data_IF_200586501351
#
_entry.id   IF_200586501351
#
_cell.length_a   1.000
_cell.length_b   1.000
_cell.length_c   1.000
_cell.angle_alpha   90.00
_cell.angle_beta   90.00
_cell.angle_gamma   90.00
#
_symmetry.space_group_name_H-M   'P 1'
#
loop_
_entity.id
_entity.type
_entity.pdbx_description
1 polymer ?
#
# COMPACT_ATOMS: atom_id res chain seq x y z
N UNK A 1 -8.20 -16.94 -28.59
CA UNK A 1 -7.80 -15.67 -28.48
C UNK A 1 -7.59 -14.93 -27.38
N UNK A 2 -6.38 -14.49 -27.73
CA UNK A 2 -5.45 -14.11 -26.47
C UNK A 2 -5.50 -12.69 -26.77
N UNK A 3 -6.33 -12.03 -25.52
CA UNK A 3 -7.22 -11.03 -25.11
C UNK A 3 -6.20 -10.26 -23.95
N UNK A 4 -5.37 -10.05 -24.60
CA UNK A 4 -3.78 -9.51 -24.30
C UNK A 4 -3.90 -7.84 -23.70
N UNK A 5 -4.93 -7.30 -24.02
CA UNK A 5 -5.03 -5.70 -24.16
C UNK A 5 -6.04 -5.86 -23.35
N UNK A 6 -6.78 -6.52 -22.81
CA UNK A 6 -7.68 -6.97 -21.64
C UNK A 6 -7.00 -6.48 -20.21
N UNK A 7 -7.43 -5.25 -19.50
CA UNK A 7 -6.73 -4.87 -18.70
C UNK A 7 -6.75 -5.95 -17.51
N UNK A 8 -5.68 -6.38 -16.96
CA UNK A 8 -5.36 -7.84 -16.23
C UNK A 8 -5.67 -7.76 -14.93
N UNK A 9 -6.92 -6.97 -14.50
CA UNK A 9 -7.06 -6.55 -13.25
C UNK A 9 -8.36 -6.84 -12.72
N UNK A 10 -8.45 -8.00 -12.56
CA UNK A 10 -9.88 -8.42 -11.70
C UNK A 10 -9.66 -7.71 -10.60
N UNK A 11 -11.44 -7.12 -9.77
CA UNK A 11 -11.81 -6.50 -9.06
C UNK A 11 -11.39 -7.45 -7.37
N UNK A 12 -11.20 -8.83 -7.58
CA UNK A 12 -10.57 -9.51 -6.87
C UNK A 12 -8.89 -9.33 -6.59
N UNK A 13 -8.35 -9.39 -7.63
CA UNK A 13 -6.90 -9.32 -7.22
C UNK A 13 -6.87 -7.80 -7.16
N UNK A 14 -6.97 -6.36 -7.32
CA UNK A 14 -7.15 -5.48 -7.03
C UNK A 14 -7.81 -5.13 -5.46
N UNK A 15 -8.69 -5.86 -5.02
CA UNK A 15 -8.65 -6.15 -3.58
C UNK A 15 -7.75 -6.87 -2.36
N UNK A 16 -7.50 -7.44 -3.29
CA UNK A 16 -5.91 -8.64 -2.55
C UNK A 16 -4.80 -7.10 -2.62
N UNK A 17 -4.72 -6.40 -3.97
CA UNK A 17 -3.34 -5.96 -3.99
C UNK A 17 -3.70 -4.64 -2.54
N UNK A 18 -4.65 -3.88 -2.76
CA UNK A 18 -5.37 -3.09 -1.19
C UNK A 18 -5.34 -3.87 0.14
N UNK A 19 -5.15 -4.87 0.14
CA UNK A 19 -4.83 -5.70 1.44
C UNK A 19 -3.50 -5.71 1.70
N UNK A 20 -2.56 -6.17 0.74
CA UNK A 20 -1.05 -6.15 0.61
C UNK A 20 -0.72 -4.62 1.54
N UNK A 21 -1.17 -3.48 0.87
CA UNK A 21 -0.54 -2.50 1.31
C UNK A 21 -1.25 -2.05 2.60
N UNK A 22 -2.11 -2.38 3.13
CA UNK A 22 -2.84 -1.90 4.22
C UNK A 22 -1.89 -3.03 5.38
N UNK A 23 -1.34 -4.09 5.01
CA UNK A 23 -0.60 -4.91 5.97
C UNK A 23 0.34 -4.59 5.63
N UNK A 24 1.35 -4.06 4.46
CA UNK A 24 2.25 -3.38 4.43
C UNK A 24 2.73 -2.08 5.32
N UNK A 25 1.60 -1.29 5.32
CA UNK A 25 1.51 -0.06 6.61
C UNK A 25 1.29 -0.57 8.03
N UNK A 26 0.88 -1.52 8.32
CA UNK A 26 0.53 -2.09 9.60
C UNK A 26 1.93 -3.56 10.29
N UNK A 27 2.79 -3.35 9.43
CA UNK A 27 4.24 -3.93 9.11
C UNK A 27 5.24 -3.06 9.33
N UNK A 28 5.03 -1.40 8.92
CA UNK A 28 5.84 -0.27 8.80
C UNK A 28 5.60 0.19 10.47
N UNK A 29 4.21 0.55 10.78
CA UNK A 29 3.84 0.44 12.28
C UNK A 29 4.33 -0.04 13.22
N UNK A 30 4.61 -1.59 12.87
CA UNK A 30 5.11 -2.47 14.05
C UNK A 30 6.74 -2.33 14.15
N UNK A 31 7.46 -2.01 12.97
CA UNK A 31 9.05 -1.77 12.87
C UNK A 31 9.17 -0.70 13.70
N UNK A 32 8.61 0.07 14.28
CA UNK A 32 8.66 1.76 14.69
C UNK A 32 9.13 1.19 16.27
N UNK A 33 8.81 0.63 16.75
CA UNK A 33 9.62 0.30 18.28
C UNK A 33 11.21 -0.28 18.01
N UNK A 34 10.64 -1.33 17.12
CA UNK A 34 12.14 -1.64 16.74
C UNK A 34 13.46 -1.17 16.59
N UNK A 35 12.44 -0.15 15.37
CA UNK A 35 14.06 0.65 15.30
C UNK A 35 14.34 1.49 16.71
N UNK A 36 13.51 2.28 17.25
CA UNK A 36 13.42 3.04 18.05
C UNK A 36 14.59 2.85 19.45
N UNK A 37 14.29 1.28 19.85
CA UNK A 37 15.01 0.55 20.74
C UNK A 37 15.98 0.18 20.14
N UNK A 38 16.40 0.11 19.15
CA UNK A 38 17.66 -0.87 18.47
C UNK A 38 19.30 0.22 19.44
N UNK A 39 20.17 -0.36 19.19
CA UNK A 39 21.95 0.26 19.63
C UNK A 39 21.93 1.23 18.41
N UNK A 40 21.06 1.76 17.31
CA UNK A 40 21.72 2.81 16.50
C UNK A 40 21.99 3.95 16.89
N UNK A 41 22.68 4.69 16.14
CA UNK A 41 22.91 6.41 16.49
C UNK A 41 21.53 6.81 16.41
N UNK A 42 21.12 7.89 16.98
CA UNK A 42 19.98 8.64 16.97
C UNK A 42 20.02 8.48 15.42
N UNK A 43 20.42 9.82 14.88
CA UNK A 43 20.43 9.89 13.18
C UNK A 43 19.97 8.77 12.45
N UNK A 44 20.20 7.61 12.63
CA UNK A 44 20.20 6.32 12.11
C UNK A 44 18.55 5.84 12.64
N UNK A 45 18.12 6.68 13.69
CA UNK A 45 16.67 5.88 14.16
C UNK A 45 16.05 6.78 13.65
N UNK A 46 16.03 8.02 13.81
CA UNK A 46 15.45 9.38 13.20
C UNK A 46 15.33 9.15 11.75
N UNK A 47 15.98 9.26 10.55
CA UNK A 47 15.66 8.58 9.42
C UNK A 47 14.80 7.39 8.96
N UNK A 48 15.42 6.36 9.61
CA UNK A 48 14.43 5.49 9.62
C UNK A 48 13.22 5.34 10.10
N UNK A 49 12.37 6.25 11.20
CA UNK A 49 11.21 5.96 11.72
C UNK A 49 11.03 7.54 10.88
N UNK A 50 11.15 8.26 9.92
CA UNK A 50 10.78 9.38 8.80
C UNK A 50 10.13 7.91 7.77
N UNK A 51 11.42 6.74 7.46
CA UNK A 51 11.13 6.30 6.07
C UNK A 51 9.53 5.61 5.97
N UNK A 52 9.78 5.01 7.58
CA UNK A 52 8.41 4.40 8.37
C UNK A 52 7.46 4.61 7.75
N UNK A 53 7.17 6.33 8.31
CA UNK A 53 5.74 6.79 8.07
C UNK A 53 5.29 7.08 7.28
N UNK A 54 6.82 7.50 6.07
CA UNK A 54 6.66 7.89 4.63
C UNK A 54 6.19 6.76 4.07
N UNK A 55 6.76 5.24 4.55
CA UNK A 55 6.37 4.18 3.13
C UNK A 55 4.80 3.70 3.85
N UNK A 56 4.62 3.65 5.15
CA UNK A 56 3.32 3.60 5.59
C UNK A 56 2.04 4.28 5.02
N UNK A 57 2.24 5.65 4.82
CA UNK A 57 1.41 6.27 4.56
C UNK A 57 1.03 6.60 3.06
N UNK A 58 2.35 5.97 2.08
CA UNK A 58 2.32 6.08 0.62
C UNK A 58 1.42 4.32 0.56
N UNK A 59 1.88 3.38 0.94
CA UNK A 59 0.88 1.85 0.95
C UNK A 59 -0.73 2.57 1.00
N UNK A 60 -0.85 3.25 1.99
CA UNK A 60 -2.21 3.80 2.93
C UNK A 60 -2.76 4.79 1.96
N UNK A 61 -2.28 5.64 1.22
CA UNK A 61 -2.79 6.55 -0.10
C UNK A 61 -2.78 6.10 -1.10
N UNK A 62 -1.88 4.81 -1.55
CA UNK A 62 -1.79 3.73 -2.73
C UNK A 62 -3.18 3.03 -2.48
N UNK A 63 -3.51 2.21 -1.26
CA UNK A 63 -4.82 0.93 -1.43
C UNK A 63 -5.86 2.50 -1.59
N UNK A 64 -5.88 3.24 -0.66
CA UNK A 64 -7.30 4.29 -1.06
C UNK A 64 -7.26 4.57 -2.40
N UNK A 65 -6.37 5.24 -3.11
CA UNK A 65 -6.47 5.27 -4.56
C UNK A 65 -7.01 4.48 -5.11
N UNK A 66 -6.55 3.10 -5.22
CA UNK A 66 -7.25 2.09 -5.68
C UNK A 66 -8.31 2.00 -5.44
N UNK A 67 -9.05 1.45 -4.03
CA UNK A 67 -10.08 1.52 -4.13
C UNK A 67 -11.12 2.58 -4.88
N UNK A 68 -11.11 3.69 -4.60
CA UNK A 68 -11.70 4.91 -5.54
C UNK A 68 -11.87 4.92 -6.78
N UNK A 69 -10.49 4.54 -7.53
CA UNK A 69 -10.40 4.82 -8.75
C UNK A 69 -11.13 3.36 -9.28
N UNK A 70 -11.29 2.01 -8.25
CA UNK A 70 -12.30 0.86 -8.81
C UNK A 70 -13.39 0.56 -8.96
N UNK A 71 -14.40 1.92 -8.08
CA UNK A 71 -15.46 2.16 -8.19
C UNK A 71 -16.00 2.64 -9.32
N UNK A 72 -15.35 3.40 -9.59
CA UNK A 72 -15.32 4.53 -10.90
C UNK A 72 -15.17 3.63 -12.02
N UNK A 73 -14.25 2.45 -12.10
CA UNK A 73 -14.21 1.96 -13.34
C UNK A 73 -15.10 0.27 -13.51
N UNK A 74 -15.86 0.10 -12.30
CA UNK A 74 -16.78 -0.60 -12.23
C UNK A 74 -17.89 -0.35 -12.89
N UNK A 75 -18.62 0.99 -12.42
CA UNK A 75 -19.50 1.50 -12.92
C UNK A 75 -19.96 1.72 -14.54
N UNK A 76 -18.90 2.18 -14.87
CA UNK A 76 -19.03 2.66 -16.02
C UNK A 76 -19.00 1.58 -17.77
N UNK A 77 -18.82 0.08 -16.80
CA UNK A 77 -19.09 -1.01 -17.48
C UNK A 77 -20.18 -2.02 -17.12
N UNK A 78 -21.40 -1.09 -15.90
CA UNK A 78 -22.35 -1.42 -16.29
C UNK A 78 -23.73 -0.85 -16.80
N UNK A 79 -23.26 0.19 -17.52
CA UNK A 79 -23.78 1.17 -18.68
C UNK A 79 -23.21 1.08 -20.18
#
# INVERSE_FOLDING_TARGET
>A
MFNIFKRPVNKESLQSWCKILDDIAKVAILAAPVVLYGENAIGYKVLNCLFLVISAYACLFSADFMRKNLEKLITEKEE
#
